data_IF_110331811330
#
_entry.id   IF_110331811330
#
_cell.length_a   1.000
_cell.length_b   1.000
_cell.length_c   1.000
_cell.angle_alpha   90.00
_cell.angle_beta   90.00
_cell.angle_gamma   90.00
#
_symmetry.space_group_name_H-M   'P 1'
#
loop_
_entity.id
_entity.type
_entity.pdbx_description
1 polymer ?
#
# COMPACT_ATOMS: atom_id res chain seq x y z
N UNK A 1 8.35 31.09 -0.29
CA UNK A 1 7.67 30.61 -1.45
C UNK A 1 6.22 31.10 -1.70
N UNK A 2 6.06 31.53 -3.07
CA UNK A 2 4.56 32.54 -3.24
C UNK A 2 3.44 31.36 -3.54
N UNK A 3 4.17 29.67 -3.61
CA UNK A 3 3.22 28.61 -3.72
C UNK A 3 2.91 27.67 -3.03
N UNK A 4 1.67 26.96 -2.54
CA UNK A 4 1.85 25.15 -1.39
C UNK A 4 2.93 24.37 -2.16
N UNK A 5 3.98 23.73 -1.46
CA UNK A 5 4.73 23.08 -2.33
C UNK A 5 3.75 21.32 -1.65
N UNK A 6 3.90 20.89 -2.25
CA UNK A 6 2.51 19.37 -2.02
C UNK A 6 2.92 18.30 -1.62
N UNK A 7 2.58 17.77 -0.77
CA UNK A 7 3.53 16.46 0.01
C UNK A 7 3.49 15.41 -1.58
N UNK A 8 2.55 15.14 -2.19
CA UNK A 8 2.61 14.22 -3.73
C UNK A 8 1.11 14.28 -4.22
N UNK A 9 1.81 14.86 -5.86
CA UNK A 9 0.60 14.84 -6.94
C UNK A 9 0.53 13.95 -8.09
N UNK A 10 -0.28 13.82 -8.65
CA UNK A 10 0.17 13.10 -9.92
C UNK A 10 0.99 14.07 -10.93
N UNK A 11 1.67 13.32 -11.59
CA UNK A 11 2.51 13.87 -12.98
C UNK A 11 2.45 13.24 -14.55
N UNK A 12 2.05 14.12 -15.30
CA UNK A 12 1.49 13.87 -16.39
C UNK A 12 2.05 14.45 -17.62
N UNK A 13 3.05 13.89 -17.94
CA UNK A 13 4.14 14.30 -18.57
C UNK A 13 4.36 13.71 -19.91
N UNK A 14 3.74 12.35 -20.14
CA UNK A 14 4.16 11.35 -21.35
C UNK A 14 2.56 11.25 -21.81
N UNK A 15 2.29 10.39 -22.52
CA UNK A 15 1.18 10.20 -23.34
C UNK A 15 0.01 9.77 -22.60
N UNK A 16 -0.81 10.46 -21.77
CA UNK A 16 -1.95 10.23 -20.92
C UNK A 16 -3.02 11.09 -21.85
N UNK A 17 -2.77 12.15 -22.11
CA UNK A 17 -3.70 12.27 -23.29
C UNK A 17 -3.96 11.87 -24.79
N UNK A 18 -3.16 11.51 -25.00
CA UNK A 18 -2.94 10.92 -26.38
C UNK A 18 -3.82 9.45 -26.30
N UNK A 19 -3.30 8.66 -25.00
CA UNK A 19 -3.90 7.33 -24.78
C UNK A 19 -5.44 7.77 -24.30
N UNK A 20 -5.53 8.40 -23.54
CA UNK A 20 -7.13 8.94 -23.19
C UNK A 20 -8.16 9.33 -24.71
N UNK A 21 -7.94 10.05 -25.75
CA UNK A 21 -8.34 10.68 -26.23
C UNK A 21 -8.46 9.47 -27.53
N UNK A 22 -7.70 8.47 -27.70
CA UNK A 22 -7.64 7.58 -28.59
C UNK A 22 -8.62 6.48 -28.29
N UNK A 23 -9.08 6.16 -26.84
CA UNK A 23 -9.84 5.32 -26.26
C UNK A 23 -11.23 6.00 -26.03
N UNK A 24 -11.40 7.32 -26.58
CA UNK A 24 -12.77 8.15 -26.75
C UNK A 24 -13.32 8.51 -27.84
N UNK A 25 -12.03 8.24 -29.12
CA UNK A 25 -12.36 8.21 -30.20
C UNK A 25 -12.67 6.69 -30.52
N UNK A 26 -11.94 5.53 -30.24
CA UNK A 26 -12.34 4.31 -30.63
C UNK A 26 -13.82 4.17 -29.81
N UNK A 27 -15.00 5.13 -28.98
CA UNK A 27 -16.00 4.65 -28.00
C UNK A 27 -15.75 3.97 -27.26
N UNK A 28 -14.42 3.03 -26.86
CA UNK A 28 -14.82 1.80 -25.18
C UNK A 28 -13.72 2.51 -24.31
N UNK A 29 -14.87 3.21 -23.68
CA UNK A 29 -14.91 3.90 -22.33
C UNK A 29 -15.13 3.02 -21.17
N UNK A 30 -15.95 2.24 -21.38
CA UNK A 30 -16.34 0.99 -20.27
C UNK A 30 -15.24 -0.11 -19.92
N UNK A 31 -15.59 -1.05 -19.04
CA UNK A 31 -15.10 -2.17 -18.84
C UNK A 31 -14.58 -3.31 -19.87
N UNK A 32 -15.16 -2.90 -21.26
CA UNK A 32 -14.18 -3.36 -22.40
C UNK A 32 -13.25 -2.57 -23.48
N UNK A 33 -12.29 -3.45 -23.39
CA UNK A 33 -11.51 -2.01 -24.44
C UNK A 33 -9.70 -2.69 -24.76
N UNK A 34 -8.58 -1.96 -25.10
CA UNK A 34 -7.83 -3.00 -25.51
C UNK A 34 -6.69 -2.25 -24.70
N UNK A 35 -6.93 -1.07 -23.88
CA UNK A 35 -6.17 -0.50 -23.13
C UNK A 35 -5.86 -1.48 -21.59
N UNK A 36 -7.36 -1.88 -21.38
CA UNK A 36 -7.28 -2.84 -20.19
C UNK A 36 -6.10 -4.22 -20.30
N UNK A 37 -6.43 -4.72 -21.34
CA UNK A 37 -5.36 -5.80 -21.36
C UNK A 37 -4.10 -5.64 -21.90
N UNK A 38 -4.08 -4.49 -22.31
CA UNK A 38 -2.35 -3.78 -22.42
C UNK A 38 -1.92 -3.28 -21.16
N UNK A 39 -2.77 -2.57 -20.45
CA UNK A 39 -2.01 -2.32 -18.77
C UNK A 39 -1.87 -3.69 -18.12
N UNK A 40 -2.49 -4.63 -18.14
CA UNK A 40 -2.25 -6.35 -17.64
C UNK A 40 -1.29 -6.96 -17.95
N UNK A 41 -0.93 -6.76 -19.43
CA UNK A 41 0.44 -6.92 -19.94
C UNK A 41 1.65 -6.01 -19.29
N UNK A 42 1.51 -5.02 -19.16
CA UNK A 42 2.63 -4.02 -18.88
C UNK A 42 2.90 -4.10 -17.51
N UNK A 43 1.98 -4.41 -16.91
CA UNK A 43 1.96 -4.25 -15.29
C UNK A 43 2.57 -6.47 -14.78
N UNK A 44 2.28 -7.01 -15.84
CA UNK A 44 2.71 -8.41 -16.06
C UNK A 44 4.45 -8.25 -15.96
N UNK A 45 4.77 -7.36 -17.36
CA UNK A 45 5.84 -7.47 -17.89
C UNK A 45 6.93 -6.70 -17.02
N UNK A 46 6.58 -5.66 -16.16
CA UNK A 46 7.37 -4.96 -15.19
C UNK A 46 7.39 -6.06 -13.62
N UNK A 47 6.33 -6.57 -13.58
CA UNK A 47 6.07 -7.27 -12.51
C UNK A 47 7.03 -8.10 -12.05
N UNK A 48 7.28 -9.15 -13.41
CA UNK A 48 7.69 -9.91 -13.85
C UNK A 48 7.16 -11.44 -13.28
N UNK A 49 6.05 -11.26 -13.67
CA UNK A 49 4.52 -12.18 -13.73
C UNK A 49 3.51 -12.31 -14.44
N UNK A 50 3.12 -13.45 -14.87
CA UNK A 50 2.00 -13.63 -15.66
C UNK A 50 0.73 -13.29 -15.49
N UNK A 51 0.73 -13.06 -14.02
CA UNK A 51 -1.08 -13.34 -13.15
C UNK A 51 -1.21 -11.44 -12.56
N UNK A 52 -1.80 -10.93 -13.48
CA UNK A 52 -2.09 -9.75 -13.29
C UNK A 52 -3.78 -9.53 -13.82
N UNK A 53 -5.02 -8.91 -12.87
CA UNK A 53 -5.83 -8.54 -13.47
C UNK A 53 -6.04 -6.98 -12.74
N UNK A 54 -6.95 -6.29 -13.62
CA UNK A 54 -6.80 -4.92 -13.29
C UNK A 54 -8.27 -4.52 -12.81
N UNK A 55 -8.09 -3.91 -11.53
CA UNK A 55 -9.81 -3.57 -11.18
C UNK A 55 -9.93 -2.18 -10.98
N UNK A 56 -10.90 -1.67 -10.35
CA UNK A 56 -11.49 -0.15 -10.57
C UNK A 56 -10.95 0.27 -9.02
N UNK A 57 -10.03 -0.56 -8.11
CA UNK A 57 -9.57 0.26 -7.04
C UNK A 57 -8.59 -0.68 -6.49
N UNK A 58 -7.53 -0.24 -5.06
CA UNK A 58 -7.12 -1.04 -4.58
C UNK A 58 -7.68 -1.75 -3.33
N UNK A 59 -8.72 -1.17 -3.02
CA UNK A 59 -9.61 -1.24 -1.78
C UNK A 59 -10.85 -2.65 -2.65
N UNK A 60 -10.57 -2.54 -3.79
CA UNK A 60 -11.64 -3.99 -5.14
C UNK A 60 -10.44 -5.45 -4.89
N UNK A 61 -9.08 -4.55 -5.01
CA UNK A 61 -8.12 -5.66 -5.27
C UNK A 61 -8.38 -6.17 -3.88
N UNK A 62 -8.03 -5.60 -2.58
CA UNK A 62 -7.73 -6.39 -1.33
C UNK A 62 -8.87 -7.17 -1.30
N UNK A 63 -10.33 -6.68 -1.26
CA UNK A 63 -11.34 -7.06 -1.13
C UNK A 63 -11.77 -8.28 -2.08
N UNK A 64 -11.45 -8.83 -3.45
CA UNK A 64 -11.54 -9.70 -4.15
C UNK A 64 -10.00 -10.58 -3.74
N UNK A 65 -9.22 -10.22 -3.46
CA UNK A 65 -7.87 -11.07 -2.65
C UNK A 65 -8.30 -11.82 -1.37
N UNK A 66 -9.32 -10.90 -0.22
CA UNK A 66 -10.13 -11.50 0.81
C UNK A 66 -11.02 -12.76 0.38
N UNK A 67 -11.93 -12.47 -0.89
CA UNK A 67 -12.76 -13.54 -1.32
C UNK A 67 -12.22 -14.97 -1.65
N UNK A 68 -11.17 -14.50 -2.60
CA UNK A 68 -9.99 -15.83 -3.06
C UNK A 68 -9.73 -16.34 -2.01
N UNK A 69 -9.30 -16.04 -1.08
CA UNK A 69 -8.54 -16.40 -0.10
C UNK A 69 -9.56 -17.53 0.86
N UNK A 70 -10.53 -17.71 0.45
CA UNK A 70 -11.52 -17.98 1.10
C UNK A 70 -12.27 -17.39 2.49
N UNK A 71 -11.72 -16.06 2.75
CA UNK A 71 -12.36 -15.38 4.13
C UNK A 71 -13.88 -15.57 3.94
N UNK A 72 -14.43 -15.88 5.41
CA UNK A 72 -15.75 -16.47 5.22
C UNK A 72 -16.19 -15.45 6.57
N UNK A 73 -17.47 -15.70 6.73
CA UNK A 73 -18.54 -14.42 8.19
C UNK A 73 -17.69 -15.89 9.19
N UNK A 74 -17.26 -15.18 10.02
CA UNK A 74 -16.64 -16.00 11.39
C UNK A 74 -15.01 -16.06 11.50
N UNK A 75 -14.25 -15.97 10.41
CA UNK A 75 -13.02 -16.06 10.42
C UNK A 75 -12.20 -14.93 10.83
N UNK A 76 -11.03 -15.10 11.58
CA UNK A 76 -10.17 -14.28 11.30
C UNK A 76 -9.11 -13.90 10.34
N UNK A 77 -8.76 -12.33 10.46
CA UNK A 77 -7.28 -11.72 9.66
C UNK A 77 -6.63 -11.20 10.49
N UNK A 78 -5.49 -11.62 10.58
CA UNK A 78 -4.50 -10.54 10.86
C UNK A 78 -3.70 -9.01 10.02
N UNK A 79 -4.04 -8.08 10.84
CA UNK A 79 -3.85 -6.90 9.97
C UNK A 79 -2.89 -6.23 10.56
N UNK A 80 -2.02 -5.01 9.92
CA UNK A 80 -1.43 -4.29 10.70
C UNK A 80 -2.23 -2.86 11.66
N UNK A 81 -1.94 -2.80 12.47
CA UNK A 81 -2.32 -1.11 13.14
C UNK A 81 -2.46 -0.16 12.37
N UNK A 82 -0.77 0.46 11.94
CA UNK A 82 -0.36 1.35 10.93
C UNK A 82 -0.25 1.02 9.54
N UNK A 83 -1.54 1.56 9.13
CA UNK A 83 -1.43 1.71 7.42
C UNK A 83 -2.60 2.52 7.10
N UNK A 84 -3.23 2.73 6.38
CA UNK A 84 -4.64 3.13 5.81
C UNK A 84 -5.60 2.05 5.59
N UNK A 85 -6.90 2.64 6.62
CA UNK A 85 -8.12 2.10 6.86
C UNK A 85 -8.32 0.98 6.23
N UNK A 86 -8.41 1.02 4.13
CA UNK A 86 -8.84 0.72 3.27
C UNK A 86 -7.88 -1.13 3.15
N UNK A 87 -6.61 -1.56 3.68
CA UNK A 87 -6.00 -2.39 3.91
C UNK A 87 -7.25 -3.53 5.14
N UNK A 88 -7.80 -2.63 6.17
CA UNK A 88 -8.35 -3.76 6.74
C UNK A 88 -9.95 -3.78 6.50
N UNK A 89 -10.98 -2.75 6.03
CA UNK A 89 -11.95 -2.69 5.65
C UNK A 89 -12.67 -3.78 5.25
N UNK A 90 -12.02 -4.71 3.97
CA UNK A 90 -12.38 -5.54 3.48
C UNK A 90 -12.16 -7.05 3.83
N UNK A 91 -12.00 -7.23 4.97
CA UNK A 91 -11.70 -8.15 6.17
C UNK A 91 -13.42 -8.04 6.97
N UNK A 92 -13.96 -6.71 7.21
CA UNK A 92 -15.31 -6.65 7.89
C UNK A 92 -16.32 -6.64 6.44
N UNK A 93 -15.76 -6.46 5.01
CA UNK A 93 -16.54 -6.54 4.26
C UNK A 93 -17.01 -8.41 4.59
N UNK A 94 -16.51 -8.71 3.97
CA UNK A 94 -16.33 -10.48 4.27
C UNK A 94 -17.22 -10.91 5.81
N UNK A 95 -17.29 -9.85 7.16
CA UNK A 95 -18.05 -10.08 8.20
C UNK A 95 -17.26 -11.31 8.87
N UNK A 96 -15.89 -10.96 8.57
CA UNK A 96 -14.37 -11.65 9.33
C UNK A 96 -13.91 -10.74 10.27
N UNK A 97 -13.47 -11.19 11.55
CA UNK A 97 -13.11 -10.18 12.59
C UNK A 97 -11.10 -9.94 12.65
N UNK A 98 -11.18 -8.55 12.20
CA UNK A 98 -9.53 -8.04 12.54
C UNK A 98 -8.82 -8.33 13.48
N UNK A 99 -7.69 -9.15 13.68
CA UNK A 99 -7.13 -8.83 15.04
C UNK A 99 -5.21 -8.14 14.69
N UNK A 100 -5.02 -7.18 15.07
CA UNK A 100 -4.32 -6.21 14.92
C UNK A 100 -3.05 -6.64 16.04
N UNK A 101 -1.87 -6.83 15.02
CA UNK A 101 -0.97 -7.17 14.98
C UNK A 101 0.49 -5.71 14.84
N UNK A 102 1.78 -5.76 15.74
CA UNK A 102 2.24 -4.56 16.03
C UNK A 102 3.20 -4.71 14.32
N UNK A 103 3.99 -3.51 14.32
CA UNK A 103 4.88 -3.43 13.14
C UNK A 103 6.28 -3.61 14.10
N UNK A 104 7.07 -3.71 12.85
CA UNK A 104 8.85 -2.97 13.34
C UNK A 104 9.31 -1.71 13.12
N UNK A 105 10.67 -1.73 12.83
CA UNK A 105 10.92 -0.75 12.51
C UNK A 105 11.06 0.10 10.80
N UNK A 106 10.39 -1.12 9.90
CA UNK A 106 10.27 -0.41 8.74
C UNK A 106 8.65 -0.20 9.10
N UNK A 107 7.66 -0.36 9.94
CA UNK A 107 6.27 0.34 10.13
C UNK A 107 5.52 -1.36 9.43
N UNK A 108 6.17 -2.14 8.69
CA UNK A 108 5.76 -3.06 8.27
C UNK A 108 4.72 -4.45 9.72
N UNK A 109 4.09 -5.02 9.16
CA UNK A 109 4.15 -5.86 10.41
C UNK A 109 5.18 -6.66 10.39
N UNK A 110 5.02 -7.13 11.58
CA UNK A 110 6.56 -7.90 12.37
C UNK A 110 5.70 -9.18 12.40
N UNK A 111 7.03 -10.22 11.81
CA UNK A 111 6.49 -11.65 11.73
C UNK A 111 6.85 -12.58 13.10
N UNK A 112 7.55 -11.69 13.92
CA UNK A 112 8.23 -11.95 15.29
C UNK A 112 6.63 -12.31 16.32
N UNK A 113 5.95 -11.05 16.10
CA UNK A 113 5.19 -10.53 16.95
C UNK A 113 3.90 -11.56 16.88
N UNK A 114 3.38 -11.61 15.24
CA UNK A 114 2.34 -12.39 14.28
C UNK A 114 2.82 -13.51 14.81
N UNK A 115 4.32 -14.25 14.95
CA UNK A 115 4.61 -15.81 15.38
C UNK A 115 4.12 -15.97 16.79
N UNK A 116 4.54 -15.14 17.65
CA UNK A 116 4.26 -15.24 18.86
C UNK A 116 2.64 -15.34 19.44
N UNK A 117 1.97 -14.53 18.51
CA UNK A 117 0.84 -14.62 18.26
C UNK A 117 0.10 -15.97 18.41
N UNK A 118 0.72 -16.48 17.90
CA UNK A 118 -0.33 -17.97 16.80
C UNK A 118 0.40 -18.80 17.73
N UNK A 119 1.54 -18.92 18.50
CA UNK A 119 2.41 -19.97 19.62
C UNK A 119 1.32 -19.14 20.75
N UNK A 120 1.11 -18.55 21.46
CA UNK A 120 0.10 -17.96 22.90
C UNK A 120 -0.74 -18.06 22.51
N UNK A 121 -1.50 -17.34 21.58
CA UNK A 121 -3.31 -17.36 22.09
C UNK A 121 -4.11 -18.17 20.95
N UNK A 122 -2.95 -19.11 20.04
CA UNK A 122 -3.42 -20.10 19.05
C UNK A 122 -3.90 -21.18 19.22
N UNK A 123 -4.46 -22.23 18.50
CA UNK A 123 -4.42 -23.83 18.57
C UNK A 123 -4.89 -24.37 16.88
N UNK A 124 -3.79 -25.48 16.79
CA UNK A 124 -3.65 -25.60 15.33
C UNK A 124 -4.88 -27.25 15.40
N UNK A 125 -6.00 -27.16 14.70
CA UNK A 125 -6.87 -28.13 14.80
C UNK A 125 -7.34 -28.44 13.46
N UNK A 126 -7.06 -29.66 12.95
CA UNK A 126 -7.49 -30.15 11.75
C UNK A 126 -6.87 -29.25 10.55
N UNK A 127 -5.57 -29.06 10.59
CA UNK A 127 -4.52 -28.58 9.72
C UNK A 127 -4.84 -26.53 9.13
N UNK A 128 -6.01 -26.40 10.48
CA UNK A 128 -5.79 -25.02 10.49
C UNK A 128 -5.46 -24.22 11.84
N UNK A 129 -5.56 -23.10 11.78
CA UNK A 129 -4.96 -22.05 12.95
C UNK A 129 -6.14 -21.71 13.50
N UNK A 130 -6.34 -21.52 14.49
CA UNK A 130 -7.82 -21.00 15.40
C UNK A 130 -7.31 -20.13 16.66
N UNK A 131 -8.05 -19.30 16.71
CA UNK A 131 -8.04 -18.74 17.26
C UNK A 131 -9.55 -18.54 18.19
N UNK A 132 -9.60 -18.98 19.57
CA UNK A 132 -10.98 -19.47 20.15
C UNK A 132 -12.12 -20.28 19.07
N UNK A 133 -12.77 -20.12 18.50
CA UNK A 133 -13.59 -21.01 17.79
C UNK A 133 -13.33 -20.65 16.30
N UNK A 134 -12.71 -19.58 16.06
CA UNK A 134 -12.43 -18.91 14.56
C UNK A 134 -11.40 -18.96 14.17
N UNK A 135 -11.65 -19.66 12.84
CA UNK A 135 -10.39 -20.12 11.81
C UNK A 135 -9.32 -18.79 11.45
N UNK A 136 -7.86 -18.52 11.72
CA UNK A 136 -7.39 -17.54 10.95
C UNK A 136 -7.20 -17.82 10.24
N UNK A 137 -7.53 -17.43 8.99
CA UNK A 137 -7.52 -17.61 7.46
C UNK A 137 -6.64 -16.81 7.03
N UNK A 138 -6.07 -15.89 7.67
CA UNK A 138 -5.75 -14.83 6.13
C UNK A 138 -4.55 -13.74 7.02
N UNK A 139 -3.70 -13.18 6.73
CA UNK A 139 -3.32 -11.84 6.94
C UNK A 139 -2.86 -11.07 5.57
N UNK A 140 -3.15 -9.90 6.16
CA UNK A 140 -2.80 -8.55 5.43
C UNK A 140 -1.44 -7.82 5.85
N UNK A 141 -0.46 -8.24 4.63
CA UNK A 141 0.58 -7.20 4.69
C UNK A 141 1.26 -6.37 4.11
N UNK A 142 1.06 -5.05 4.54
CA UNK A 142 1.64 -3.89 4.15
C UNK A 142 2.46 -3.85 3.54
N UNK A 143 2.93 -2.99 3.20
CA UNK A 143 4.53 -2.81 2.25
C UNK A 143 4.24 -1.08 2.34
N UNK A 144 4.25 -0.55 3.28
CA UNK A 144 3.77 1.05 4.37
C UNK A 144 5.14 2.15 3.73
N UNK A 145 4.44 2.90 3.17
CA UNK A 145 5.24 3.87 1.95
C UNK A 145 5.78 3.15 0.90
N UNK A 146 5.68 2.10 0.68
CA UNK A 146 7.07 1.34 -0.34
C UNK A 146 8.06 0.58 0.29
N UNK A 147 8.35 0.91 1.57
CA UNK A 147 8.91 0.05 2.38
C UNK A 147 8.90 -1.54 2.48
N UNK A 148 9.68 -2.71 2.28
CA UNK A 148 9.40 -4.24 2.18
C UNK A 148 9.23 -4.19 3.72
N UNK A 149 8.36 -4.93 3.62
CA UNK A 149 8.17 -5.79 4.78
C UNK A 149 9.28 -6.76 5.08
N UNK A 150 9.17 -7.87 5.66
CA UNK A 150 9.87 -8.86 5.98
C UNK A 150 9.13 -9.83 5.58
N UNK A 151 8.93 -10.26 4.58
CA UNK A 151 8.72 -11.12 3.22
C UNK A 151 9.24 -12.77 3.92
N UNK A 152 10.24 -12.80 3.98
CA UNK A 152 10.71 -14.26 4.68
C UNK A 152 10.50 -14.78 5.91
N UNK A 153 10.30 -13.86 7.14
CA UNK A 153 9.36 -14.36 8.07
C UNK A 153 8.19 -14.33 7.90
N UNK A 154 7.28 -13.66 7.45
CA UNK A 154 6.24 -13.61 6.91
C UNK A 154 5.48 -14.92 6.10
N UNK A 155 6.05 -15.04 5.12
CA UNK A 155 5.67 -16.85 4.39
C UNK A 155 6.37 -17.85 5.44
N UNK A 156 7.33 -18.03 5.80
CA UNK A 156 7.65 -18.78 6.86
C UNK A 156 6.41 -19.21 7.90
N UNK A 157 6.04 -18.06 8.64
CA UNK A 157 5.03 -18.23 9.32
C UNK A 157 3.75 -18.85 8.92
N UNK A 158 3.67 -18.40 7.57
CA UNK A 158 1.94 -18.48 7.16
C UNK A 158 2.35 -19.92 6.49
N UNK A 159 3.60 -20.70 5.60
CA UNK A 159 3.68 -21.85 5.60
C UNK A 159 3.65 -22.75 7.12
N UNK A 160 3.88 -22.64 7.92
CA UNK A 160 3.76 -23.10 9.34
C UNK A 160 2.44 -23.41 9.71
N UNK A 161 1.77 -22.34 9.51
CA UNK A 161 -0.28 -21.98 10.26
C UNK A 161 -1.09 -21.99 9.06
N UNK A 162 -0.49 -22.51 7.29
CA UNK A 162 -1.53 -22.50 6.72
C UNK A 162 -2.82 -21.25 6.34
N UNK A 163 -1.84 -20.25 6.75
CA UNK A 163 -2.36 -19.09 6.64
C UNK A 163 -2.36 -18.40 5.17
N UNK A 164 -3.12 -17.92 4.68
CA UNK A 164 -3.14 -17.11 3.24
C UNK A 164 -2.74 -15.55 3.44
N UNK A 165 -1.51 -15.38 2.67
CA UNK A 165 -0.54 -14.01 2.41
C UNK A 165 -1.56 -12.88 1.32
N UNK A 166 -2.14 -12.12 1.83
CA UNK A 166 -2.24 -10.66 1.28
C UNK A 166 -1.68 -9.73 1.17
N UNK A 167 -0.56 -9.22 0.21
CA UNK A 167 0.50 -8.20 0.15
C UNK A 167 -0.50 -7.17 -0.33
N UNK A 168 -0.62 -6.37 0.58
CA UNK A 168 -1.00 -4.46 -0.02
C UNK A 168 -0.22 -4.02 -0.12
N UNK A 169 0.39 -3.63 -1.70
CA UNK A 169 0.97 -2.72 -2.55
C UNK A 169 0.70 -1.52 -2.61
N UNK A 170 -0.27 -1.41 -2.68
CA UNK A 170 -1.01 -0.21 -2.77
C UNK A 170 0.10 1.00 -2.67
N UNK A 171 1.07 1.09 -1.96
CA UNK A 171 1.72 1.86 -1.70
C UNK A 171 3.24 1.45 -2.48
N UNK A 172 3.66 0.37 -2.72
CA UNK A 172 5.19 -0.32 -2.96
C UNK A 172 4.97 -0.48 -4.87
N UNK A 173 4.57 -0.29 -5.27
CA UNK A 173 4.46 -0.86 -6.84
C UNK A 173 6.08 -0.49 -7.01
N UNK A 174 6.70 -1.16 -7.69
CA UNK A 174 8.41 -1.25 -8.53
C UNK A 174 9.37 -0.98 -7.09
N UNK A 175 8.30 -1.52 -5.46
CA UNK A 175 9.48 -2.09 -4.56
C UNK A 175 9.64 -3.22 -4.95
N UNK A 176 11.04 -3.49 -4.30
CA UNK A 176 11.54 -5.02 -4.97
C UNK A 176 12.64 -5.52 -3.88
N UNK A 177 12.60 -6.79 -3.54
CA UNK A 177 14.06 -7.26 -2.90
C UNK A 177 15.26 -7.70 -3.63
N UNK A 178 16.06 -7.27 -3.56
CA UNK A 178 17.45 -7.22 -4.32
C UNK A 178 18.64 -7.85 -3.57
N UNK A 179 18.31 -9.08 -2.20
CA UNK A 179 19.27 -10.13 -1.70
C UNK A 179 17.88 -10.88 -1.23
N UNK A 180 18.66 -11.96 -0.63
CA UNK A 180 17.87 -12.66 0.20
C UNK A 180 16.84 -14.15 -0.78
N UNK A 181 16.16 -14.78 -0.17
CA UNK A 181 14.84 -15.71 -0.51
C UNK A 181 14.57 -15.38 -1.99
N UNK A 182 14.30 -13.88 -1.98
CA UNK A 182 13.48 -13.37 -2.72
C UNK A 182 13.76 -12.19 -3.79
N UNK A 183 15.18 -12.65 -3.76
CA UNK A 183 15.98 -11.18 -4.79
C UNK A 183 15.23 -11.44 -6.21
N UNK A 184 15.50 -9.97 -6.49
CA UNK A 184 14.43 -9.93 -7.93
C UNK A 184 12.72 -10.50 -8.07
N UNK A 185 12.37 -10.61 -6.75
CA UNK A 185 10.42 -10.15 -6.79
C UNK A 185 10.38 -9.31 -6.02
N UNK A 186 9.09 -8.28 -6.92
CA UNK A 186 8.06 -7.00 -6.31
C UNK A 186 7.39 -7.78 -5.17
N UNK A 187 6.91 -6.19 -4.38
CA UNK A 187 6.12 -6.13 -3.52
C UNK A 187 4.87 -6.52 -4.54
N UNK A 188 4.21 -7.55 -3.49
CA UNK A 188 2.72 -7.81 -4.43
C UNK A 188 2.94 -9.37 -5.09
N UNK A 189 3.97 -9.84 -5.59
CA UNK A 189 4.16 -10.88 -6.12
C UNK A 189 5.04 -12.09 -5.28
N UNK A 190 4.62 -12.34 -3.88
CA UNK A 190 5.38 -13.10 -2.77
C UNK A 190 4.53 -14.10 -2.16
N UNK A 191 3.58 -13.04 -2.08
CA UNK A 191 2.33 -14.00 -1.24
C UNK A 191 1.13 -14.50 -1.86
N UNK A 192 0.43 -15.01 -1.25
CA UNK A 192 -0.84 -15.26 -2.23
C UNK A 192 -1.70 -14.54 -3.53
N UNK A 193 -1.49 -13.26 -2.98
CA UNK A 193 -2.41 -12.06 -3.54
C UNK A 193 -1.41 -10.98 -3.27
N UNK A 194 -1.52 -9.99 -4.66
CA UNK A 194 -1.01 -8.87 -4.47
C UNK A 194 -2.10 -7.61 -4.87
N UNK A 195 -2.22 -6.74 -4.33
CA UNK A 195 -2.48 -5.52 -4.73
C UNK A 195 -2.15 -4.38 -4.64
N UNK A 196 -3.03 -3.71 -5.74
CA UNK A 196 -2.17 -2.84 -6.12
C UNK A 196 -3.01 -1.82 -6.34
N UNK A 197 -2.85 -0.32 -6.19
CA UNK A 197 -3.50 0.97 -6.39
C UNK A 197 -2.63 1.89 -6.76
N UNK A 198 -3.57 2.92 -8.04
CA UNK A 198 -4.05 3.76 -9.07
C UNK A 198 -4.38 4.97 -8.65
N UNK A 199 -4.66 5.16 -7.35
CA UNK A 199 -5.30 6.60 -6.81
C UNK A 199 -4.30 7.43 -7.06
N UNK A 200 -5.27 8.64 -7.03
CA UNK A 200 -4.32 9.97 -7.30
C UNK A 200 -3.23 10.88 -7.25
N UNK A 201 -2.78 10.08 -5.67
CA UNK A 201 -1.85 10.16 -4.89
C UNK A 201 -0.57 9.00 -5.30
N UNK A 202 -0.67 8.02 -5.75
CA UNK A 202 0.53 6.75 -5.55
C UNK A 202 1.31 7.48 -6.95
N UNK A 203 2.24 6.57 -6.68
CA UNK A 203 3.35 6.43 -7.55
C UNK A 203 2.95 6.61 -9.40
N UNK A 204 2.00 6.18 -9.82
CA UNK A 204 1.38 6.16 -10.92
C UNK A 204 0.04 6.45 -10.95
N UNK A 205 -1.30 7.11 -11.54
CA UNK A 205 -2.38 7.20 -11.26
C UNK A 205 -3.33 6.84 -12.47
N UNK A 206 -4.38 6.43 -12.06
CA UNK A 206 -5.37 6.11 -13.25
C UNK A 206 -6.45 6.74 -12.96
N UNK A 207 -6.26 8.51 -11.99
CA UNK A 207 -7.64 8.53 -11.19
C UNK A 207 -8.50 8.11 -10.02
N UNK A 208 -8.67 6.77 -10.32
CA UNK A 208 -8.99 5.95 -9.33
C UNK A 208 -8.20 4.21 -10.33
N UNK A 209 -8.09 3.27 -9.45
CA UNK A 209 -7.87 1.95 -10.11
C UNK A 209 -6.94 0.99 -9.26
N UNK A 210 -6.87 -0.10 -9.55
CA UNK A 210 -5.92 -0.84 -9.25
C UNK A 210 -5.57 -2.23 -9.82
N UNK A 211 -4.60 -2.98 -9.37
CA UNK A 211 -4.69 -3.95 -9.91
C UNK A 211 -4.43 -5.62 -8.75
N UNK A 212 -4.95 -6.60 -9.56
CA UNK A 212 -4.69 -7.94 -8.38
C UNK A 212 -3.64 -8.55 -8.87
N UNK A 213 -2.45 -9.14 -8.41
CA UNK A 213 -1.28 -10.36 -8.43
C UNK A 213 -1.64 -11.73 -7.72
N UNK A 214 -1.60 -12.77 -8.46
CA UNK A 214 -1.89 -14.12 -7.45
C UNK A 214 -0.63 -14.97 -8.43
N UNK A 215 -0.78 -16.49 -7.44
CA UNK A 215 0.69 -16.98 -8.04
C UNK A 215 0.30 -18.13 -8.84
N UNK A 216 -1.17 -18.12 -9.74
CA UNK A 216 -1.79 -19.04 -10.26
C UNK A 216 -2.73 -18.53 -11.28
N UNK A 217 -2.28 -19.26 -12.86
CA UNK A 217 -3.56 -18.34 -13.44
C UNK A 217 -4.87 -18.42 -13.59
N UNK A 218 -5.36 -19.52 -13.00
CA UNK A 218 -6.60 -19.72 -12.70
C UNK A 218 -7.33 -18.88 -11.66
N UNK A 219 -6.55 -18.58 -10.54
CA UNK A 219 -7.07 -17.44 -9.54
C UNK A 219 -6.84 -16.21 -10.86
N UNK A 220 -6.62 -15.95 -11.41
CA UNK A 220 -6.49 -14.69 -12.03
C UNK A 220 -7.82 -14.71 -12.99
N UNK A 221 -7.55 -15.50 -13.67
CA UNK A 221 -9.00 -15.97 -14.36
C UNK A 221 -10.14 -15.85 -13.29
N UNK A 222 -10.43 -16.42 -12.74
CA UNK A 222 -11.47 -16.41 -11.42
C UNK A 222 -11.53 -15.22 -10.64
N UNK A 223 -10.70 -14.46 -10.39
CA UNK A 223 -10.87 -12.80 -10.19
C UNK A 223 -11.40 -11.80 -10.99
N UNK A 224 -11.02 -12.42 -12.32
CA UNK A 224 -11.65 -11.24 -13.15
C UNK A 224 -12.53 -11.68 -13.59
N UNK A 225 -13.41 -12.56 -13.79
CA UNK A 225 -14.30 -13.61 -13.17
C UNK A 225 -15.60 -12.66 -12.36
N UNK A 226 -15.02 -12.98 -11.49
CA UNK A 226 -15.61 -12.12 -10.11
C UNK A 226 -15.74 -10.69 -10.30
N UNK A 227 -14.62 -10.10 -10.80
CA UNK A 227 -14.66 -8.48 -10.82
C UNK A 227 -15.41 -7.98 -12.46
N UNK A 228 -16.41 -8.87 -12.90
CA UNK A 228 -17.41 -8.39 -14.20
C UNK A 228 -18.90 -9.51 -13.80
N UNK A 229 -19.32 -9.39 -12.48
CA UNK A 229 -20.17 -9.78 -11.66
C UNK A 229 -20.70 -11.11 -12.08
N UNK A 230 -19.70 -12.04 -12.16
CA UNK A 230 -19.70 -13.28 -12.56
C UNK A 230 -20.39 -13.93 -13.69
N UNK A 231 -20.35 -13.31 -14.43
CA UNK A 231 -21.65 -13.85 -15.63
C UNK A 231 -20.65 -14.99 -16.22
N UNK A 232 -21.86 -15.94 -16.76
CA UNK A 232 -21.24 -17.22 -17.22
C UNK A 232 -21.54 -16.86 -18.23
N UNK A 233 -22.73 -16.61 -19.15
CA UNK A 233 -23.11 -16.46 -20.37
C UNK A 233 -23.53 -14.80 -20.51
N UNK A 234 -22.89 -14.27 -21.59
CA UNK A 234 -22.97 -12.66 -21.95
C UNK A 234 -24.23 -12.58 -22.68
N UNK A 235 -25.35 -13.66 -23.59
CA UNK A 235 -25.99 -13.39 -24.22
C UNK A 235 -27.42 -13.62 -23.33
N UNK A 236 -27.40 -14.67 -22.26
CA UNK A 236 -28.61 -14.70 -21.45
C UNK A 236 -28.62 -13.88 -19.71
N UNK A 237 -27.43 -13.43 -19.16
CA UNK A 237 -26.99 -12.91 -18.33
C UNK A 237 -27.22 -13.95 -17.52
N UNK A 238 -26.69 -15.26 -17.84
CA UNK A 238 -26.67 -16.44 -16.35
C UNK A 238 -25.60 -15.99 -15.43
N UNK A 239 -25.90 -15.84 -14.33
CA UNK A 239 -24.90 -16.05 -13.08
C UNK A 239 -24.67 -16.84 -12.12
N UNK A 240 -23.53 -17.49 -11.97
CA UNK A 240 -23.25 -19.07 -10.91
C UNK A 240 -23.02 -18.61 -9.66
N UNK A 241 -22.39 -17.29 -9.99
CA UNK A 241 -21.65 -17.29 -8.14
C UNK A 241 -21.83 -15.18 -7.78
N UNK A 242 -22.15 -15.13 -7.12
CA UNK A 242 -22.23 -13.86 -6.47
C UNK A 242 -20.70 -12.76 -7.24
N UNK A 243 -20.84 -11.82 -7.80
CA UNK A 243 -19.56 -11.16 -8.18
C UNK A 243 -19.97 -9.69 -8.17
N UNK A 244 -18.96 -8.89 -8.84
CA UNK A 244 -18.95 -7.25 -8.13
C UNK A 244 -18.36 -6.57 -9.26
N UNK A 245 -19.09 -5.58 -9.32
CA UNK A 245 -18.89 -4.54 -11.09
C UNK A 245 -17.43 -3.83 -10.06
N UNK A 246 -16.28 -4.39 -10.39
CA UNK A 246 -15.07 -4.19 -10.22
C UNK A 246 -14.25 -4.63 -10.89
N UNK A 247 -14.54 -4.66 -11.75
CA UNK A 247 -13.43 -4.62 -13.36
C UNK A 247 -13.18 -2.79 -13.52
N UNK A 248 -11.78 -2.70 -14.28
CA UNK A 248 -11.38 -1.31 -14.05
C UNK A 248 -11.99 -1.09 -15.79
N UNK A 249 -12.13 0.57 -16.06
CA UNK A 249 -12.37 0.65 -17.18
C UNK A 249 -11.72 1.27 -18.20
N UNK A 250 -11.78 1.11 -19.39
CA UNK A 250 -10.32 1.02 -20.29
C UNK A 250 -10.78 2.68 -20.60
N UNK A 251 -10.77 3.60 -20.10
CA UNK A 251 -10.48 5.59 -19.64
C UNK A 251 -9.24 5.34 -18.84
N UNK A 252 -9.66 4.37 -17.77
CA UNK A 252 -8.61 3.93 -16.68
C UNK A 252 -7.37 3.92 -16.92
N UNK A 253 -7.43 2.48 -17.73
CA UNK A 253 -6.34 1.62 -18.49
C UNK A 253 -5.72 2.53 -18.99
N UNK A 254 -6.11 3.48 -20.31
CA UNK A 254 -5.68 4.12 -21.37
C UNK A 254 -4.35 4.70 -20.39
N UNK A 255 -4.98 5.30 -19.37
CA UNK A 255 -4.09 6.54 -18.82
C UNK A 255 -3.06 5.64 -17.84
N UNK A 256 -3.36 4.76 -16.95
CA UNK A 256 -2.27 3.71 -16.64
C UNK A 256 -1.31 3.34 -17.68
N UNK A 257 -1.69 2.92 -18.86
CA UNK A 257 -0.43 2.27 -19.92
C UNK A 257 0.42 3.79 -19.78
N UNK A 258 -0.39 5.08 -19.86
CA UNK A 258 1.02 6.08 -20.48
C UNK A 258 1.53 5.87 -18.73
N UNK A 259 1.26 6.03 -18.04
CA UNK A 259 2.05 5.95 -16.40
C UNK A 259 3.01 5.01 -16.55
N UNK A 260 2.67 3.65 -16.90
CA UNK A 260 3.98 2.59 -16.61
C UNK A 260 5.13 2.76 -17.75
N UNK A 261 4.72 3.53 -18.98
CA UNK A 261 5.45 4.17 -19.30
C UNK A 261 6.83 4.94 -18.82
N UNK A 262 6.37 6.03 -17.84
CA UNK A 262 7.03 6.85 -17.08
C UNK A 262 7.20 6.15 -15.64
N UNK A 263 6.93 5.12 -15.59
CA UNK A 263 7.16 4.46 -13.67
C UNK A 263 8.13 4.44 -13.70
N UNK A 264 9.40 3.34 -14.34
CA UNK A 264 10.68 3.92 -13.63
C UNK A 264 11.36 5.55 -13.84
N UNK A 265 11.65 5.77 -14.18
CA UNK A 265 11.63 7.32 -14.11
C UNK A 265 10.78 8.06 -13.40
N UNK A 266 9.89 7.54 -12.94
CA UNK A 266 9.50 8.26 -11.53
C UNK A 266 9.79 7.57 -10.06
N UNK A 267 10.24 6.00 -9.92
CA UNK A 267 11.06 5.76 -9.20
C UNK A 267 12.37 6.28 -8.97
N UNK A 268 13.09 6.69 -10.10
CA UNK A 268 14.47 7.03 -10.05
C UNK A 268 14.49 8.35 -9.48
N UNK A 269 13.40 9.41 -10.14
CA UNK A 269 13.27 10.97 -9.49
C UNK A 269 13.13 10.68 -7.98
N UNK A 270 12.75 9.99 -7.71
CA UNK A 270 11.63 9.89 -5.53
C UNK A 270 12.46 8.97 -5.25
N UNK A 271 13.47 8.08 -5.37
CA UNK A 271 15.29 7.90 -5.09
C UNK A 271 16.47 8.74 -5.21
N UNK A 272 15.85 9.78 -5.97
CA UNK A 272 17.24 10.99 -6.41
C UNK A 272 16.61 11.82 -5.09
N UNK A 273 15.23 12.19 -4.85
CA UNK A 273 14.70 13.24 -4.07
C UNK A 273 15.18 12.97 -2.52
N UNK A 274 14.75 11.66 -2.21
CA UNK A 274 15.27 11.09 -0.73
C UNK A 274 16.79 10.95 -0.58
N UNK A 275 17.52 10.56 -1.43
CA UNK A 275 19.58 10.56 -1.26
C UNK A 275 19.30 12.31 -1.07
N UNK A 276 18.36 13.23 -1.49
CA UNK A 276 18.63 14.53 -1.39
C UNK A 276 18.63 15.08 0.11
N UNK A 277 17.53 14.31 1.29
CA UNK A 277 17.04 15.00 2.29
C UNK A 277 17.74 14.09 2.96
N UNK A 278 18.20 12.73 2.94
CA UNK A 278 18.56 11.92 3.62
C UNK A 278 20.30 12.86 3.88
N UNK A 279 20.88 13.59 2.82
CA UNK A 279 21.96 14.04 3.01
C UNK A 279 21.68 15.06 3.46
N UNK A 280 20.75 15.99 3.45
CA UNK A 280 20.01 17.45 4.14
C UNK A 280 19.75 17.50 5.61
N UNK A 281 19.15 16.00 6.15
CA UNK A 281 19.20 15.93 7.68
C UNK A 281 20.30 14.89 8.07
N UNK A 282 21.31 14.68 7.70
CA UNK A 282 22.40 14.18 8.56
C UNK A 282 22.75 14.88 9.75
N UNK A 283 22.89 14.41 10.57
CA UNK A 283 23.03 15.02 12.20
C UNK A 283 22.15 15.71 12.71
N UNK A 284 20.65 16.03 12.18
CA UNK A 284 19.56 16.92 12.40
C UNK A 284 19.11 16.07 13.84
N UNK A 285 19.58 16.75 14.68
CA UNK A 285 19.20 16.15 16.20
C UNK A 285 17.67 16.22 16.73
N UNK A 286 16.99 16.87 16.37
CA UNK A 286 15.56 16.63 16.16
C UNK A 286 14.66 15.54 16.22
N UNK A 287 14.97 14.97 14.85
CA UNK A 287 14.30 13.95 14.10
C UNK A 287 15.38 13.08 13.11
N UNK A 288 15.12 11.82 12.68
CA UNK A 288 15.64 11.20 11.59
C UNK A 288 14.58 10.96 10.64
N UNK A 289 15.86 10.81 9.40
CA UNK A 289 14.79 9.96 8.09
C UNK A 289 14.77 8.71 8.38
N UNK A 290 13.50 8.09 8.02
CA UNK A 290 13.22 6.84 8.10
C UNK A 290 14.20 6.00 6.92
N UNK A 291 14.41 5.17 7.40
CA UNK A 291 14.83 4.19 6.42
C UNK A 291 14.38 3.57 5.65
N UNK A 292 14.68 3.06 4.56
CA UNK A 292 13.78 1.57 3.91
C UNK A 292 14.80 0.29 4.44
N UNK A 293 14.20 -0.31 4.30
CA UNK A 293 14.87 -2.06 4.50
C UNK A 293 15.87 -2.50 3.79
N UNK A 294 16.69 -2.95 4.49
CA UNK A 294 18.12 -3.24 3.82
C UNK A 294 18.11 -4.21 2.90
N UNK A 295 18.81 -4.85 1.81
CA UNK A 295 18.28 -5.93 1.05
C UNK A 295 17.02 -5.54 -0.62
N UNK A 296 17.04 -4.40 -0.22
CA UNK A 296 15.39 -3.74 -0.87
C UNK A 296 15.92 -2.59 -1.56
N UNK A 297 15.20 -2.37 -2.89
CA UNK A 297 15.18 -1.18 -3.83
C UNK A 297 14.03 -1.04 -3.46
N UNK A 298 13.47 -0.15 -2.84
CA UNK A 298 12.22 1.10 -1.93
C UNK A 298 11.53 2.00 -3.40
N UNK A 299 10.61 2.33 -3.85
CA UNK A 299 10.14 3.29 -5.07
C UNK A 299 9.87 4.36 -4.10
N UNK A 300 10.27 4.51 -3.38
CA UNK A 300 10.01 5.46 -1.49
C UNK A 300 9.15 6.43 -1.71
N UNK A 301 7.54 5.86 -1.86
CA UNK A 301 6.65 6.80 -2.02
C UNK A 301 6.11 7.68 -1.49
N UNK A 302 6.32 7.78 -0.25
CA UNK A 302 6.58 9.13 0.64
C UNK A 302 7.71 8.42 1.77
N UNK A 303 7.77 10.02 1.89
CA UNK A 303 9.42 10.37 2.79
C UNK A 303 8.85 10.51 4.23
N UNK A 304 9.52 9.82 5.22
CA UNK A 304 8.90 10.11 6.68
C UNK A 304 10.11 10.75 7.71
N UNK A 305 9.98 11.65 8.24
CA UNK A 305 10.43 12.58 8.93
C UNK A 305 9.94 11.92 10.62
N UNK A 306 10.87 10.36 11.25
CA UNK A 306 10.86 10.55 12.99
C UNK A 306 11.29 11.45 14.03
N UNK A 307 10.33 11.77 14.21
CA UNK A 307 10.60 13.44 15.38
C UNK A 307 10.93 12.98 16.73
N UNK A 308 11.82 13.33 17.32
CA UNK A 308 12.22 13.63 19.04
C UNK A 308 11.25 13.27 19.58
N UNK A 309 10.41 13.16 20.44
CA UNK A 309 9.58 13.71 21.05
C UNK A 309 10.10 14.01 22.58
N UNK A 310 11.38 13.58 22.93
CA UNK A 310 12.46 13.76 23.85
C UNK A 310 12.37 15.30 24.05
N UNK A 311 12.95 15.93 22.29
CA UNK A 311 13.08 17.56 22.72
C UNK A 311 12.40 18.02 21.86
N UNK A 312 11.22 17.51 21.17
CA UNK A 312 10.25 18.20 20.22
C UNK A 312 8.93 18.47 21.24
N UNK A 313 8.41 19.70 22.08
CA UNK A 313 7.44 20.03 23.01
C UNK A 313 6.59 20.22 22.24
N UNK A 314 6.04 19.40 21.03
CA UNK A 314 4.42 20.55 20.32
C UNK A 314 4.00 18.90 20.05
N UNK A 315 2.82 18.93 19.81
CA UNK A 315 1.66 17.95 19.09
C UNK A 315 1.98 17.79 17.51
N UNK A 316 1.66 16.66 16.93
CA UNK A 316 1.69 16.81 15.25
C UNK A 316 1.02 17.53 14.74
N UNK A 317 0.26 17.81 15.28
CA UNK A 317 -1.20 18.92 14.71
C UNK A 317 -0.57 20.35 14.89
N UNK A 318 0.49 21.16 15.90
CA UNK A 318 1.05 22.07 15.79
C UNK A 318 2.13 21.71 14.70
N UNK A 319 2.87 21.16 14.46
CA UNK A 319 4.10 20.89 13.61
C UNK A 319 3.43 21.14 12.18
N UNK A 320 2.33 20.12 12.04
CA UNK A 320 1.31 20.29 10.54
C UNK A 320 1.50 21.82 10.32
N UNK A 321 -0.05 22.52 11.38
CA UNK A 321 0.13 23.65 11.22
C UNK A 321 1.20 24.66 10.95
N UNK A 322 1.76 24.45 11.59
CA UNK A 322 2.81 25.75 11.80
C UNK A 322 4.12 25.52 10.17
N UNK A 323 4.00 24.24 9.24
CA UNK A 323 4.30 23.76 8.27
C UNK A 323 3.27 24.35 7.20
N UNK A 324 2.10 24.44 7.25
CA UNK A 324 1.32 24.83 6.56
C UNK A 324 1.57 26.20 5.58
N UNK A 325 1.18 26.99 7.06
CA UNK A 325 1.37 28.77 7.52
C UNK A 325 2.84 28.84 6.33
N UNK A 326 3.39 27.97 6.45
CA UNK A 326 4.63 28.36 5.30
C UNK A 326 4.68 28.01 3.94
N UNK A 327 3.66 27.32 3.60
CA UNK A 327 3.17 26.70 2.57
C UNK A 327 3.89 25.16 2.02
N UNK A 328 3.74 24.35 3.00
CA UNK A 328 4.59 23.09 2.76
C UNK A 328 3.38 22.32 3.36
N UNK A 329 2.71 21.51 2.43
CA UNK A 329 1.59 20.66 2.77
C UNK A 329 2.67 19.18 3.43
N UNK A 330 2.34 18.74 4.73
CA UNK A 330 2.50 17.89 5.27
C UNK A 330 1.67 16.69 5.88
N UNK A 331 1.68 15.81 6.45
CA UNK A 331 0.95 14.44 6.98
C UNK A 331 1.40 13.70 8.31
N UNK A 332 0.39 13.59 9.01
CA UNK A 332 1.09 12.43 10.13
C UNK A 332 0.78 11.16 9.72
N UNK A 333 1.51 10.13 10.12
CA UNK A 333 1.32 8.87 9.96
C UNK A 333 -0.36 8.57 10.08
N UNK A 334 -0.94 7.85 9.52
CA UNK A 334 -2.28 7.57 9.67
C UNK A 334 -2.73 7.14 11.62
N UNK A 335 -3.70 7.58 12.01
CA UNK A 335 -4.46 6.88 12.68
C UNK A 335 -4.33 5.85 13.12
N UNK A 336 -3.94 4.95 14.42
CA UNK A 336 -4.16 3.82 14.26
C UNK A 336 -5.59 3.29 14.27
N UNK A 337 -5.53 2.18 13.57
CA UNK A 337 -6.51 1.35 12.60
C UNK A 337 -7.99 1.14 14.37
N UNK A 338 -7.08 0.54 14.98
CA UNK A 338 -7.85 0.24 16.27
C UNK A 338 -8.83 0.74 17.56
N UNK A 339 -7.92 1.80 17.27
CA UNK A 339 -8.42 3.48 17.39
C UNK A 339 -9.42 4.28 17.06
N UNK A 340 -10.01 3.48 15.59
CA UNK A 340 -10.96 4.07 15.09
C UNK A 340 -12.24 3.48 15.34
N UNK A 341 -13.43 4.40 15.17
CA UNK A 341 -14.60 4.03 15.83
C UNK A 341 -15.14 2.52 15.47
N UNK A 342 -14.88 2.21 13.92
CA UNK A 342 -15.65 1.27 13.61
C UNK A 342 -14.85 -0.48 14.10
N UNK A 343 -13.42 0.05 14.71
CA UNK A 343 -12.43 -1.01 15.05
C UNK A 343 -12.39 -0.96 16.57
N UNK A 344 -12.64 0.23 17.11
CA UNK A 344 -12.13 -0.05 19.04
C UNK A 344 -12.30 -0.51 19.54
N UNK A 345 -12.96 -1.77 19.56
CA UNK A 345 -13.32 -3.31 20.35
C UNK A 345 -12.65 -4.69 19.46
N UNK A 346 -11.81 -3.89 18.53
CA UNK A 346 -10.97 -5.33 17.65
C UNK A 346 -10.23 -5.50 18.97
N UNK A 347 -9.59 -6.57 18.62
CA UNK A 347 -8.46 -7.33 19.50
C UNK A 347 -6.91 -7.08 19.08
N UNK A 348 -5.97 -6.27 19.93
CA UNK A 348 -4.40 -6.43 19.68
C UNK A 348 -3.44 -7.08 20.35
N UNK A 349 -2.87 -7.60 19.68
CA UNK A 349 -1.46 -7.86 20.56
C UNK A 349 -0.03 -7.04 20.06
N UNK A 350 0.60 -6.92 21.23
CA UNK A 350 2.16 -6.28 21.35
C UNK A 350 2.17 -5.38 20.65
N UNK A 351 1.33 -4.64 20.56
CA UNK A 351 1.17 -3.12 20.14
C UNK A 351 2.32 -2.18 21.75
N UNK A 352 3.20 -1.69 20.83
CA UNK A 352 4.40 -0.61 21.39
C UNK A 352 4.94 0.20 20.17
N UNK A 353 5.29 -0.47 19.17
CA UNK A 353 6.30 0.23 18.59
C UNK A 353 4.79 1.11 17.14
N UNK A 354 4.08 0.67 16.85
CA UNK A 354 2.85 1.23 16.36
C UNK A 354 2.03 2.41 17.13
N UNK A 355 1.74 2.64 18.34
CA UNK A 355 1.38 3.79 19.46
C UNK A 355 3.27 4.80 19.10
N UNK A 356 4.24 4.15 19.12
CA UNK A 356 5.07 5.36 19.38
C UNK A 356 5.23 6.02 18.06
N UNK A 357 5.56 5.17 16.84
CA UNK A 357 5.43 6.02 15.55
C UNK A 357 3.88 6.43 14.94
N UNK A 358 2.61 6.39 15.19
CA UNK A 358 1.70 7.06 15.40
C UNK A 358 1.79 8.37 15.96
N UNK A 359 2.95 8.59 16.86
CA UNK A 359 2.72 10.07 17.52
C UNK A 359 4.20 10.32 17.15
N UNK A 360 5.02 10.30 16.45
CA UNK A 360 6.41 10.84 16.18
C UNK A 360 7.04 11.09 14.49
N UNK A 361 5.78 10.15 13.61
CA UNK A 361 6.30 10.44 12.24
C UNK A 361 5.39 11.38 11.29
N UNK A 362 5.99 12.03 10.77
CA UNK A 362 5.78 13.15 9.99
C UNK A 362 5.86 12.88 8.58
N UNK A 363 5.23 13.12 7.89
CA UNK A 363 5.40 12.56 6.05
C UNK A 363 5.13 14.40 5.39
N UNK A 364 6.37 14.31 4.86
CA UNK A 364 7.17 15.96 4.18
C UNK A 364 7.16 15.30 2.87
N UNK A 365 7.36 16.50 1.52
CA UNK A 365 6.69 16.36 0.07
C UNK A 365 7.61 15.44 -0.78
N UNK A 366 7.03 15.08 -1.20
CA UNK A 366 7.98 14.00 -2.13
C UNK A 366 7.29 13.39 -3.47
N UNK A 367 7.04 13.96 -3.90
CA UNK A 367 6.08 14.77 -5.30
C UNK A 367 7.64 14.29 -6.16
N UNK A 368 7.60 13.99 -7.76
CA UNK A 368 8.31 13.75 -8.45
C UNK A 368 8.46 14.63 -9.27
N UNK A 369 8.05 15.85 -8.67
CA UNK A 369 8.03 17.24 -9.70
C UNK A 369 8.85 18.75 -8.79
N UNK A 370 9.24 17.86 -7.57
CA UNK A 370 9.71 19.31 -6.84
C UNK A 370 11.02 19.46 -7.04
N UNK A 371 11.38 20.18 -7.28
CA UNK A 371 12.32 21.06 -7.47
C UNK A 371 13.18 21.18 -5.83
N UNK A 372 14.76 20.91 -6.65
CA UNK A 372 15.96 21.49 -5.17
C UNK A 372 15.92 22.29 -4.26
N UNK A 373 15.14 23.82 -4.75
CA UNK A 373 15.24 24.74 -4.49
C UNK A 373 14.29 24.61 -3.28
N UNK A 374 12.61 24.09 -3.69
CA UNK A 374 11.70 23.69 -2.94
C UNK A 374 12.07 22.51 -2.07
N UNK A 375 12.53 21.44 -2.21
CA UNK A 375 13.42 20.38 -0.91
C UNK A 375 13.93 20.97 -0.75
N UNK A 376 15.27 21.92 -0.50
CA UNK A 376 15.96 22.68 0.57
C UNK A 376 15.21 23.88 1.44
N UNK A 377 14.36 24.63 0.60
CA UNK A 377 13.00 25.02 1.60
C UNK A 377 11.94 24.13 2.76
N UNK A 378 12.16 23.56 2.38
CA UNK A 378 11.57 22.36 3.22
C UNK A 378 11.83 21.74 4.19
N UNK A 379 13.51 21.89 3.99
CA UNK A 379 13.78 21.03 5.17
C UNK A 379 14.36 22.42 6.43
N UNK A 380 14.77 23.32 5.50
CA UNK A 380 15.37 24.78 6.61
C UNK A 380 13.98 25.32 7.08
N UNK A 381 12.80 24.87 6.91
CA UNK A 381 11.18 25.21 7.54
C UNK A 381 10.44 24.46 8.19
N UNK A 382 11.41 22.92 8.29
CA UNK A 382 11.15 21.32 9.17
C UNK A 382 12.02 21.84 10.06
N UNK A 383 13.30 21.86 9.94
CA UNK A 383 14.57 22.50 11.21
C UNK A 383 14.01 24.01 11.82
N UNK A 384 13.23 24.95 11.15
CA UNK A 384 13.42 26.23 12.27
C UNK A 384 11.85 26.12 13.48
N UNK A 385 10.78 25.14 12.32
CA UNK A 385 9.95 24.66 13.32
C UNK A 385 9.86 24.10 14.66
N UNK A 386 10.59 22.73 14.10
CA UNK A 386 11.22 22.25 15.06
C UNK A 386 12.24 22.29 16.29
N UNK A 387 13.34 23.25 16.04
CA UNK A 387 13.69 24.14 16.74
C UNK A 387 12.75 25.20 17.50
N UNK A 388 11.98 25.65 17.37
CA UNK A 388 10.56 26.38 17.59
C UNK A 388 10.04 25.79 18.58
N UNK A 389 9.85 24.83 19.06
CA UNK A 389 9.78 23.50 19.48
C UNK A 389 9.89 23.09 20.85
N UNK A 390 11.69 23.21 20.97
CA UNK A 390 12.53 22.62 21.70
C UNK A 390 11.86 23.46 23.07
N UNK A 391 11.76 24.06 23.70
CA UNK A 391 11.31 24.65 24.47
C UNK A 391 10.90 23.76 25.85
#
# INVERSE_FOLDING_TARGET
MDHMIPLSIPNFEGNERKYVDDAIDQGWVSTGGAYITKLEQELAKFLHTDNVCACQSGTAALHLSMVEAGVVPGDTVLVPPVTFIAAVNPVRYQFATPIFIDCDDSLCMDPAKARKFCEDECEMRDGHLYYGDSIVRAMVVVHVFGNMADMEGIMDLAHDYNIRVIEDATEALGSHYTEGRYAGKYAGTIGDFGAYSFNGNKIITTGGGGAITANKSEVVDHLRYLSTQAKNDPHYYIHNEIGFNYRMTNLQAALGVAQMEELPEFIRRKQANYNYYKKAFEGFELGELMPFREGTNSNKWFYSLKIDLNKVKASMRDIITALEERKIQTRAIWGLIYEQIPYKNAVTYGLEKAPYYAACILNFPSTTQITEEEMTYVVEQIEDVLRGFTK
#
